data_IF_887955361479
#
_entry.id   IF_887955361479
#
_cell.length_a   1.000
_cell.length_b   1.000
_cell.length_c   1.000
_cell.angle_alpha   90.00
_cell.angle_beta   90.00
_cell.angle_gamma   90.00
#
_symmetry.space_group_name_H-M   'P 1'
#
loop_
_entity.id
_entity.type
_entity.pdbx_description
1 polymer ?
#
# COMPACT_ATOMS: atom_id res chain seq x y z
N UNK A 1 15.32 -15.04 8.00
CA UNK A 1 13.98 -14.65 8.59
C UNK A 1 12.83 -14.57 8.31
N UNK A 2 12.37 -15.47 7.84
CA UNK A 2 10.77 -15.85 7.54
C UNK A 2 10.15 -14.95 8.45
N UNK A 3 9.21 -13.83 7.70
CA UNK A 3 8.26 -13.16 8.80
C UNK A 3 7.36 -14.35 8.33
N UNK A 4 6.46 -14.74 9.78
CA UNK A 4 5.55 -15.56 10.04
C UNK A 4 4.54 -15.21 9.34
N UNK A 5 3.02 -15.52 8.47
CA UNK A 5 1.93 -15.38 7.72
C UNK A 5 1.21 -14.93 9.07
N UNK A 6 1.32 -13.82 10.05
CA UNK A 6 0.37 -13.37 11.04
C UNK A 6 -0.72 -13.31 9.74
N UNK A 7 -2.14 -13.46 9.81
CA UNK A 7 -3.27 -12.88 9.09
C UNK A 7 -3.34 -11.35 9.29
N UNK A 8 -2.99 -10.81 8.49
CA UNK A 8 -3.49 -9.21 8.28
C UNK A 8 -5.42 -9.34 8.29
N UNK A 9 -5.68 -8.49 9.47
CA UNK A 9 -6.88 -8.44 9.39
C UNK A 9 -7.23 -7.11 8.26
N UNK A 10 -8.31 -8.11 7.42
CA UNK A 10 -8.80 -7.36 6.35
C UNK A 10 -9.22 -5.76 6.72
N UNK A 11 -8.83 -4.83 5.58
CA UNK A 11 -9.84 -3.77 5.96
C UNK A 11 -10.54 -3.16 5.27
N UNK A 12 -11.92 -2.79 6.42
CA UNK A 12 -12.87 -2.48 5.67
C UNK A 12 -13.17 -0.85 5.41
N UNK A 13 -13.01 -0.43 3.91
CA UNK A 13 -12.79 0.94 3.64
C UNK A 13 -14.25 1.45 3.31
N UNK A 14 -15.17 0.28 3.50
CA UNK A 14 -16.82 0.51 2.81
C UNK A 14 -17.78 0.64 3.69
N UNK A 15 -17.08 0.06 5.00
CA UNK A 15 -17.44 0.84 6.46
C UNK A 15 -17.43 2.42 6.95
N UNK A 16 -15.94 2.25 6.81
CA UNK A 16 -15.39 3.53 6.92
C UNK A 16 -16.08 4.75 6.15
N UNK A 17 -16.21 4.47 5.05
CA UNK A 17 -17.06 5.29 3.77
C UNK A 17 -18.25 5.76 3.95
N UNK A 18 -19.19 4.93 4.46
CA UNK A 18 -20.86 4.67 4.36
C UNK A 18 -20.85 5.12 5.58
N UNK A 19 -20.08 5.32 7.00
CA UNK A 19 -20.46 5.72 8.48
C UNK A 19 -19.51 7.47 8.15
N UNK A 20 -19.02 7.78 7.11
CA UNK A 20 -18.27 8.79 7.09
C UNK A 20 -16.98 9.34 8.28
N UNK A 21 -16.60 8.30 8.84
CA UNK A 21 -15.82 8.46 9.98
C UNK A 21 -14.95 9.50 9.66
N UNK A 22 -14.03 9.96 10.97
CA UNK A 22 -13.53 10.96 10.79
C UNK A 22 -11.95 10.47 10.31
N UNK A 23 -11.53 9.48 10.41
CA UNK A 23 -10.62 8.88 9.00
C UNK A 23 -10.71 8.96 7.62
N UNK A 24 -12.26 8.53 7.29
CA UNK A 24 -12.77 9.17 5.71
C UNK A 24 -12.60 10.39 5.72
N UNK A 25 -13.09 11.22 6.85
CA UNK A 25 -13.26 12.85 6.57
C UNK A 25 -12.16 13.26 6.11
N UNK A 26 -11.04 12.91 7.07
CA UNK A 26 -9.82 13.75 6.59
C UNK A 26 -9.10 13.30 5.53
N UNK A 27 -9.17 12.32 5.21
CA UNK A 27 -8.84 11.42 3.86
C UNK A 27 -9.11 12.42 2.87
N UNK A 28 -8.52 13.18 2.18
CA UNK A 28 -8.60 13.90 1.20
C UNK A 28 -7.28 13.83 -0.08
N UNK A 29 -7.32 13.21 -0.86
CA UNK A 29 -5.98 12.28 -1.74
C UNK A 29 -5.41 14.08 -2.36
N UNK A 30 -6.18 15.00 -2.66
CA UNK A 30 -5.66 16.09 -3.45
C UNK A 30 -5.46 16.95 -2.70
N UNK A 31 -4.94 17.30 -1.45
CA UNK A 31 -4.28 18.30 -0.96
C UNK A 31 -2.97 17.06 0.00
N UNK A 32 -3.33 16.35 0.15
CA UNK A 32 -1.92 14.87 0.55
C UNK A 32 -0.74 15.24 -0.49
N UNK A 33 0.30 15.10 0.43
CA UNK A 33 1.76 14.45 -0.56
C UNK A 33 1.01 12.70 -0.37
N UNK A 34 1.41 12.29 -1.41
CA UNK A 34 1.46 11.33 -1.97
C UNK A 34 2.68 10.47 -2.60
N UNK A 35 3.62 9.82 -1.59
CA UNK A 35 4.68 9.75 -2.72
C UNK A 35 5.00 7.78 -2.55
N UNK A 36 5.12 7.24 -4.00
CA UNK A 36 5.30 6.40 -4.09
C UNK A 36 6.40 5.34 -3.97
N UNK A 37 6.80 4.77 -2.86
CA UNK A 37 8.25 3.87 -2.64
C UNK A 37 8.45 2.50 -3.22
N UNK A 38 7.60 1.94 -3.15
CA UNK A 38 7.18 0.71 -3.57
C UNK A 38 5.86 -0.04 -4.43
N UNK A 39 5.77 -0.92 -5.04
CA UNK A 39 4.66 -1.36 -5.56
C UNK A 39 3.30 -1.38 -4.80
N UNK A 40 3.58 -1.64 -3.26
CA UNK A 40 2.37 -1.67 -2.23
C UNK A 40 2.53 -0.47 -1.23
N UNK A 41 3.88 0.26 -1.27
CA UNK A 41 4.19 0.78 -0.64
C UNK A 41 4.53 2.62 -0.85
N UNK A 42 3.42 3.37 -0.01
CA UNK A 42 3.31 4.72 -0.27
C UNK A 42 3.81 5.68 1.30
N UNK A 43 4.60 6.55 1.03
CA UNK A 43 5.20 7.55 1.85
C UNK A 43 3.61 8.69 1.67
N UNK A 44 3.14 9.14 2.77
CA UNK A 44 1.31 9.68 3.17
C UNK A 44 1.86 11.05 4.18
N UNK A 45 1.87 12.26 3.94
CA UNK A 45 1.39 13.08 4.65
C UNK A 45 -0.36 13.86 4.54
N UNK A 46 -0.33 13.72 5.38
CA UNK A 46 -1.74 14.92 5.13
C UNK A 46 -1.57 16.33 5.43
N UNK A 47 -2.49 16.77 5.17
CA UNK A 47 -2.52 18.42 5.53
C UNK A 47 -2.19 18.71 6.99
N UNK A 48 -2.84 18.16 7.70
CA UNK A 48 -3.41 17.98 8.98
C UNK A 48 -2.45 17.29 9.93
N UNK A 49 -1.68 16.94 9.23
CA UNK A 49 -0.57 15.54 10.05
C UNK A 49 0.88 16.26 10.47
N UNK A 50 1.62 16.26 11.69
CA UNK A 50 2.94 16.46 11.48
C UNK A 50 4.04 15.54 11.11
N UNK A 51 3.65 14.50 10.74
CA UNK A 51 4.59 13.31 10.56
C UNK A 51 3.74 13.27 8.97
N UNK A 52 5.48 12.19 8.42
CA UNK A 52 4.74 11.34 7.21
C UNK A 52 4.77 10.25 7.64
N UNK A 53 3.73 9.10 6.89
CA UNK A 53 3.35 7.50 6.97
C UNK A 53 3.69 6.72 5.90
N UNK A 54 4.65 6.20 6.75
CA UNK A 54 4.63 4.85 5.59
C UNK A 54 3.36 3.76 5.67
N UNK A 55 2.79 3.93 4.19
CA UNK A 55 1.48 2.96 4.20
C UNK A 55 1.52 1.70 3.45
N UNK A 56 1.73 0.62 3.79
CA UNK A 56 1.80 -0.46 3.07
C UNK A 56 0.22 -0.91 2.90
N UNK A 57 -0.46 -1.25 1.36
CA UNK A 57 -1.51 -1.27 0.99
C UNK A 57 -1.91 -2.44 -0.04
N UNK A 58 -2.36 -3.48 -0.44
CA UNK A 58 -2.48 -4.41 -1.41
C UNK A 58 -4.24 -4.60 -1.43
N UNK A 59 -4.32 -5.80 -2.62
CA UNK A 59 -5.36 -7.11 -2.17
C UNK A 59 -4.16 -8.18 -1.75
N UNK A 60 -4.74 -8.93 -1.21
CA UNK A 60 -4.90 -10.27 -0.52
C UNK A 60 -5.90 -10.79 -1.07
N UNK A 61 -6.24 -11.89 -1.76
CA UNK A 61 -7.51 -12.84 -2.35
C UNK A 61 -8.53 -11.81 -2.12
N UNK A 62 -8.04 -10.86 -3.31
CA UNK A 62 -9.97 -9.90 -3.35
C UNK A 62 -9.94 -8.78 -1.77
N UNK A 63 -9.43 -9.11 -1.09
CA UNK A 63 -9.44 -8.55 0.34
C UNK A 63 -8.59 -7.08 0.39
N UNK A 64 -8.37 -6.23 0.93
CA UNK A 64 -7.74 -5.35 1.45
C UNK A 64 -6.70 -5.60 2.27
N UNK A 65 -5.85 -5.26 2.22
CA UNK A 65 -4.61 -5.62 3.60
C UNK A 65 -3.28 -4.42 3.75
N UNK A 66 -3.74 -3.79 4.78
CA UNK A 66 -2.20 -3.19 4.90
C UNK A 66 -1.88 -2.87 6.09
N UNK A 67 -0.98 -1.74 6.45
CA UNK A 67 -0.48 -1.56 7.66
C UNK A 67 0.24 -0.03 7.65
N UNK A 68 -0.42 0.81 8.72
CA UNK A 68 0.24 2.13 8.64
C UNK A 68 1.55 2.08 9.70
N UNK A 69 2.50 3.13 9.58
CA UNK A 69 3.52 3.68 10.52
C UNK A 69 4.16 5.25 10.53
N UNK A 70 3.62 5.68 11.87
CA UNK A 70 4.57 6.80 11.38
C UNK A 70 5.61 7.27 11.69
N UNK A 71 6.66 7.65 10.85
CA UNK A 71 8.01 8.01 10.38
C UNK A 71 8.43 9.02 11.20
N UNK A 72 9.41 8.81 12.34
CA UNK A 72 9.92 10.06 12.56
C UNK A 72 11.62 9.72 12.70
N UNK A 73 12.14 11.00 12.14
CA UNK A 73 13.46 10.12 11.76
C UNK A 73 14.04 9.18 11.03
N UNK A 74 14.52 7.87 11.70
CA UNK A 74 14.81 6.67 11.50
C UNK A 74 14.01 5.78 12.51
N UNK A 75 12.97 6.17 13.01
CA UNK A 75 12.02 5.40 13.82
C UNK A 75 10.65 5.30 13.20
N UNK A 76 10.36 4.23 13.66
CA UNK A 76 8.68 3.23 12.79
C UNK A 76 8.08 3.20 13.90
N UNK A 77 6.94 3.80 13.89
CA UNK A 77 6.02 3.25 15.09
C UNK A 77 4.75 3.31 14.66
N UNK A 78 3.87 2.21 14.92
CA UNK A 78 2.70 1.79 14.58
C UNK A 78 1.87 2.65 14.17
N UNK A 79 0.99 3.44 13.04
CA UNK A 79 0.45 4.56 13.34
C UNK A 79 -1.18 4.52 14.21
N UNK A 80 -1.33 5.65 15.14
CA UNK A 80 -1.96 5.71 16.17
C UNK A 80 -3.20 5.18 15.72
N UNK A 81 -3.20 6.10 14.73
CA UNK A 81 -5.25 5.69 13.67
C UNK A 81 -5.30 4.10 13.87
N UNK A 82 -4.67 3.36 13.82
CA UNK A 82 -4.88 2.00 13.40
C UNK A 82 -4.53 1.25 15.00
N UNK A 83 -4.21 1.45 15.76
CA UNK A 83 -3.89 1.39 17.61
C UNK A 83 -5.41 1.92 18.28
N UNK A 84 -5.70 3.05 17.93
CA UNK A 84 -6.75 3.52 18.47
C UNK A 84 -8.66 3.17 18.24
N UNK A 85 -8.55 3.04 16.76
CA UNK A 85 -10.07 2.46 16.25
C UNK A 85 -9.49 1.30 15.56
N UNK A 86 -10.95 1.06 15.26
CA UNK A 86 -11.35 -0.28 14.43
C UNK A 86 -11.47 0.61 13.16
N UNK A 87 -10.62 -0.11 12.18
CA UNK A 87 -10.59 0.25 10.96
C UNK A 87 -9.33 1.00 10.63
N UNK A 88 -9.85 1.37 9.07
CA UNK A 88 -8.49 1.60 8.21
C UNK A 88 -8.56 3.06 8.59
N UNK A 89 -7.31 3.15 9.13
CA UNK A 89 -6.90 5.00 9.88
C UNK A 89 -6.91 6.17 8.74
N UNK A 90 -6.80 7.37 8.48
CA UNK A 90 -6.98 8.23 7.71
C UNK A 90 -5.89 8.53 6.18
N UNK A 91 -4.61 7.56 6.55
CA UNK A 91 -3.18 7.04 5.69
C UNK A 91 -3.85 6.15 4.79
N UNK A 92 -4.25 4.86 5.08
CA UNK A 92 -4.97 4.25 4.12
C UNK A 92 -5.73 4.47 3.28
N UNK A 93 -7.10 5.06 4.48
CA UNK A 93 -7.89 5.72 3.68
C UNK A 93 -7.60 6.96 2.20
N UNK A 94 -6.73 7.56 2.39
CA UNK A 94 -6.09 8.80 1.77
C UNK A 94 -5.79 8.22 0.22
N UNK A 95 -4.76 6.83 0.39
CA UNK A 95 -4.18 5.91 -0.74
C UNK A 95 -5.35 5.35 -1.49
N UNK A 96 -6.81 4.62 -0.12
CA UNK A 96 -7.58 4.19 -1.21
C UNK A 96 -8.78 5.45 -1.92
N UNK A 97 -8.84 6.12 -1.61
CA UNK A 97 -9.14 7.34 -2.35
C UNK A 97 -8.61 7.55 -3.26
N UNK A 98 -7.03 7.97 -3.48
CA UNK A 98 -6.71 8.17 -4.69
C UNK A 98 -6.59 7.23 -5.90
N UNK A 99 -6.55 6.14 -5.39
CA UNK A 99 -6.64 4.67 -6.33
C UNK A 99 -7.97 4.96 -7.05
N UNK A 100 -9.57 5.60 -6.41
CA UNK A 100 -10.47 5.44 -7.25
C UNK A 100 -10.78 6.84 -7.46
N UNK A 101 -9.96 7.79 -7.24
CA UNK A 101 -10.43 8.99 -8.16
C UNK A 101 -9.45 9.57 -8.90
N UNK A 102 -8.41 8.56 -9.78
CA UNK A 102 -7.47 8.73 -10.84
C UNK A 102 -6.64 10.20 -10.46
N UNK A 103 -6.50 10.07 -9.46
CA UNK A 103 -5.30 11.07 -8.57
C UNK A 103 -3.97 10.42 -8.91
N UNK A 104 -2.87 11.15 -8.77
CA UNK A 104 -1.44 10.63 -8.98
C UNK A 104 -0.48 11.55 -8.04
N UNK A 105 0.62 10.28 -7.81
CA UNK A 105 1.67 10.51 -6.71
C UNK A 105 2.52 11.98 -6.91
N UNK A 106 3.37 12.29 -6.27
CA UNK A 106 4.68 13.09 -6.12
C UNK A 106 5.31 13.23 -7.88
N UNK A 107 4.92 11.91 -8.53
CA UNK A 107 5.92 11.69 -10.26
C UNK A 107 4.82 11.33 -10.55
N UNK A 108 3.89 11.77 -11.09
CA UNK A 108 2.93 11.81 -11.98
C UNK A 108 2.05 10.72 -12.24
N UNK A 109 2.64 9.66 -10.92
CA UNK A 109 1.94 8.33 -11.59
C UNK A 109 0.75 7.76 -11.10
N UNK A 110 -0.08 6.99 -11.48
CA UNK A 110 -1.58 6.91 -11.08
C UNK A 110 -1.06 6.13 -9.66
N UNK A 111 -2.16 6.41 -8.74
CA UNK A 111 -1.89 5.58 -7.61
C UNK A 111 -2.46 4.05 -7.99
N UNK A 112 -2.40 3.26 -8.26
CA UNK A 112 -2.97 2.22 -8.05
C UNK A 112 -3.05 1.20 -6.92
N UNK A 113 -3.56 0.28 -6.74
CA UNK A 113 -3.39 -0.51 -5.56
C UNK A 113 -3.59 -2.25 -5.96
N UNK A 114 -2.51 -3.16 -6.19
CA UNK A 114 -2.09 -4.18 -6.80
C UNK A 114 -2.57 -5.13 -6.24
N UNK A 115 -3.27 -6.47 -6.45
CA UNK A 115 -3.11 -7.28 -5.98
C UNK A 115 -2.13 -8.43 -6.05
N UNK A 116 -1.51 -9.39 -4.72
CA UNK A 116 -0.35 -9.77 -5.05
C UNK A 116 -0.06 -10.41 -5.56
N UNK A 117 -0.94 -11.31 -5.89
CA UNK A 117 -1.39 -12.61 -7.33
C UNK A 117 -0.97 -11.89 -8.65
N UNK A 118 -1.57 -10.78 -9.07
CA UNK A 118 -0.84 -10.35 -10.08
C UNK A 118 0.44 -10.01 -10.15
N UNK A 119 1.29 -9.15 -9.26
CA UNK A 119 2.59 -9.08 -8.95
C UNK A 119 3.02 -10.27 -8.83
N UNK A 120 3.22 -11.11 -8.21
CA UNK A 120 3.86 -12.29 -7.98
C UNK A 120 3.71 -13.16 -9.17
N UNK A 121 2.58 -12.98 -10.02
CA UNK A 121 2.63 -13.61 -11.95
C UNK A 121 3.33 -12.75 -12.61
N UNK A 122 3.26 -11.48 -12.39
CA UNK A 122 4.15 -10.47 -13.37
C UNK A 122 5.95 -10.64 -12.71
N UNK A 123 5.94 -10.92 -11.67
CA UNK A 123 7.60 -11.19 -11.58
C UNK A 123 8.17 -12.78 -12.21
N UNK A 124 6.91 -13.69 -12.00
CA UNK A 124 7.35 -14.87 -12.52
C UNK A 124 7.75 -14.79 -14.00
N UNK A 125 7.21 -14.40 -14.49
CA UNK A 125 7.15 -14.18 -15.99
C UNK A 125 8.04 -13.35 -16.48
N UNK A 126 8.43 -12.68 -15.80
CA UNK A 126 9.72 -11.66 -15.99
C UNK A 126 10.80 -12.57 -15.83
N UNK A 127 11.06 -13.24 -14.91
CA UNK A 127 12.24 -13.97 -14.34
C UNK A 127 11.91 -15.27 -15.20
N UNK A 128 10.96 -15.51 -16.34
CA UNK A 128 10.87 -16.64 -17.33
C UNK A 128 11.38 -16.33 -18.60
N UNK A 129 11.09 -14.56 -18.93
CA UNK A 129 11.79 -14.04 -19.86
C UNK A 129 13.33 -13.52 -20.10
N UNK A 130 13.98 -13.74 -18.47
CA UNK A 130 15.16 -13.20 -18.29
C UNK A 130 16.29 -14.60 -18.85
N UNK A 131 15.59 -15.92 -18.61
CA UNK A 131 16.18 -17.03 -18.38
C UNK A 131 16.25 -17.61 -19.42
N UNK A 132 14.57 -17.12 -21.00
CA UNK A 132 14.64 -17.18 -21.89
C UNK A 132 15.94 -16.82 -23.07
N UNK A 133 16.08 -14.88 -22.28
CA UNK A 133 16.58 -14.59 -23.12
C UNK A 133 18.03 -14.71 -22.71
N UNK A 134 18.80 -15.12 -21.65
CA UNK A 134 20.21 -15.92 -21.10
C UNK A 134 20.65 -16.71 -22.02
N UNK A 135 20.02 -17.31 -22.87
CA UNK A 135 19.78 -18.78 -23.70
C UNK A 135 21.38 -19.24 -23.62
N UNK A 136 22.01 -20.29 -23.01
CA UNK A 136 23.00 -20.41 -22.64
C UNK A 136 23.61 -22.12 -22.65
N UNK A 137 22.95 -23.49 -23.04
CA UNK A 137 23.08 -24.37 -22.85
C UNK A 137 23.72 -24.85 -21.12
N UNK A 138 22.30 -26.03 -21.22
CA UNK A 138 22.56 -27.20 -20.11
C UNK A 138 23.41 -28.43 -20.69
N UNK A 139 24.23 -28.59 -20.96
CA UNK A 139 24.66 -30.48 -20.79
C UNK A 139 24.56 -30.82 -19.49
N UNK A 140 23.81 -32.22 -19.48
CA UNK A 140 23.85 -32.91 -18.60
C UNK A 140 24.94 -34.10 -19.08
N UNK A 141 25.81 -34.55 -18.34
CA UNK A 141 26.49 -35.73 -18.59
C UNK A 141 26.13 -37.35 -18.96
#
# INVERSE_FOLDING_TARGET
MSRRWEPMTPLDFATERDDRTASWRRADPRVALIERTAWNRWVVTLPDGEHAHDVRLERDHGAYVGECYTLDGDEREPCPGNAYHDGPCAHLCTVRKAAFGDVTDTHDRHVDIFDVEDVADARADHAVEKLRADGGRWRWP
#
